data_IF_717311841895
#
_entry.id   IF_717311841895
#
_cell.length_a   1.000
_cell.length_b   1.000
_cell.length_c   1.000
_cell.angle_alpha   90.00
_cell.angle_beta   90.00
_cell.angle_gamma   90.00
#
_symmetry.space_group_name_H-M   'P 1'
#
loop_
_entity.id
_entity.type
_entity.pdbx_description
1 polymer ?
#
# COMPACT_ATOMS: atom_id res chain seq x y z
N UNK A 1 16.19 15.50 -10.96
CA UNK A 1 15.27 16.06 -11.76
C UNK A 1 14.24 16.18 -10.51
N UNK A 2 13.49 17.64 -10.57
CA UNK A 2 12.48 17.34 -9.57
C UNK A 2 11.01 16.40 -10.09
N UNK A 3 10.90 15.57 -9.22
CA UNK A 3 9.48 15.26 -9.55
C UNK A 3 8.59 15.58 -8.63
N UNK A 4 7.42 16.01 -9.46
CA UNK A 4 5.77 16.45 -9.52
C UNK A 4 4.72 15.04 -9.63
N UNK A 5 3.74 15.65 -8.14
CA UNK A 5 2.74 14.99 -8.37
C UNK A 5 1.89 15.76 -9.09
N UNK A 6 0.75 14.85 -10.23
CA UNK A 6 0.30 15.23 -10.86
C UNK A 6 -1.53 14.18 -10.88
N UNK A 7 -2.30 14.52 -11.62
CA UNK A 7 -3.47 14.17 -11.10
C UNK A 7 -4.42 14.09 -10.33
N UNK A 8 -4.57 15.07 -9.44
CA UNK A 8 -5.35 15.28 -8.72
C UNK A 8 -6.86 15.03 -9.22
N UNK A 9 -7.55 15.01 -10.52
CA UNK A 9 -8.90 14.65 -10.33
C UNK A 9 -9.72 13.29 -9.94
N UNK A 10 -9.20 12.94 -9.14
CA UNK A 10 -9.80 11.40 -8.49
C UNK A 10 -9.87 11.62 -6.95
N UNK A 11 -9.43 12.97 -6.81
CA UNK A 11 -9.10 13.26 -5.22
C UNK A 11 -10.93 13.80 -4.70
N UNK A 12 -11.48 14.18 -5.61
CA UNK A 12 -13.04 14.72 -5.18
C UNK A 12 -14.20 13.59 -4.97
N UNK A 13 -14.35 12.67 -5.89
CA UNK A 13 -15.20 11.68 -6.05
C UNK A 13 -15.84 10.91 -5.07
N UNK A 14 -15.48 10.78 -4.06
CA UNK A 14 -16.12 10.39 -2.71
C UNK A 14 -17.29 11.15 -2.33
N UNK A 15 -18.22 11.87 -3.03
CA UNK A 15 -19.36 12.53 -2.24
C UNK A 15 -20.55 12.20 -2.78
N UNK A 16 -20.71 10.63 -3.46
CA UNK A 16 -21.57 10.72 -4.29
C UNK A 16 -22.50 8.55 -3.13
N UNK A 17 -23.45 9.17 -2.36
CA UNK A 17 -23.94 7.97 -1.82
C UNK A 17 -25.30 8.01 -2.49
N UNK A 18 -24.79 6.78 -3.74
CA UNK A 18 -25.75 5.45 -4.18
C UNK A 18 -25.35 4.59 -4.96
N UNK A 19 -24.93 3.51 -4.38
CA UNK A 19 -25.57 2.16 -4.76
C UNK A 19 -25.12 1.55 -6.29
N UNK A 20 -24.28 0.96 -6.91
CA UNK A 20 -24.03 0.00 -7.98
C UNK A 20 -23.57 -0.91 -7.46
N UNK A 21 -24.04 -2.17 -7.82
CA UNK A 21 -23.13 -3.66 -7.94
C UNK A 21 -21.48 -3.52 -7.76
N UNK A 22 -21.49 -4.24 -7.05
CA UNK A 22 -19.61 -4.89 -7.14
C UNK A 22 -19.02 -5.02 -8.52
N UNK A 23 -18.11 -4.02 -8.92
CA UNK A 23 -17.20 -4.08 -9.79
C UNK A 23 -16.33 -3.45 -10.10
N UNK A 24 -16.84 -2.32 -10.07
CA UNK A 24 -15.76 -0.60 -10.08
C UNK A 24 -15.02 0.16 -8.75
N UNK A 25 -14.17 -0.92 -8.32
CA UNK A 25 -13.35 -0.56 -7.11
C UNK A 25 -12.52 1.20 -7.86
N UNK A 26 -13.09 2.15 -7.57
CA UNK A 26 -12.38 3.34 -7.76
C UNK A 26 -11.21 3.77 -6.96
N UNK A 27 -9.76 3.47 -8.01
CA UNK A 27 -9.00 3.28 -7.76
C UNK A 27 -7.83 2.40 -7.97
N UNK A 28 -6.58 2.73 -8.16
CA UNK A 28 -5.78 1.30 -8.59
C UNK A 28 -5.15 0.57 -7.10
N UNK A 29 -5.73 -0.76 -7.04
CA UNK A 29 -6.03 -1.49 -6.01
C UNK A 29 -4.78 -1.57 -5.30
N UNK A 30 -3.47 -1.51 -5.50
CA UNK A 30 -2.62 -1.57 -5.44
C UNK A 30 -1.79 -0.50 -4.13
N UNK A 31 -2.35 0.80 -4.18
CA UNK A 31 -2.57 1.86 -3.61
C UNK A 31 -3.30 2.51 -2.19
N UNK A 32 -4.08 1.34 -1.83
CA UNK A 32 -5.23 2.02 -1.33
C UNK A 32 -5.32 1.04 -0.33
N UNK A 33 -5.74 2.44 0.69
CA UNK A 33 -5.42 2.76 2.18
C UNK A 33 -5.93 1.60 2.99
N UNK A 34 -6.14 0.99 3.76
CA UNK A 34 -7.14 0.16 4.32
C UNK A 34 -8.36 0.67 4.65
N UNK A 35 -8.32 1.79 5.47
CA UNK A 35 -9.60 2.61 5.56
C UNK A 35 -10.23 2.79 4.82
N UNK A 36 -10.14 2.76 3.05
CA UNK A 36 -10.68 2.97 2.30
C UNK A 36 -11.28 1.49 2.00
N UNK A 37 -10.63 0.45 1.88
CA UNK A 37 -11.12 -0.89 1.80
C UNK A 37 -12.34 -1.10 2.20
N UNK A 38 -12.32 -0.51 3.95
CA UNK A 38 -13.40 -1.09 4.71
C UNK A 38 -14.31 -0.01 4.78
N UNK A 39 -14.74 0.82 3.71
CA UNK A 39 -15.18 2.33 3.60
C UNK A 39 -15.36 3.37 4.86
N UNK A 40 -14.45 3.04 5.32
CA UNK A 40 -14.01 4.43 6.53
C UNK A 40 -14.10 5.77 5.35
N UNK A 41 -14.17 6.86 6.23
CA UNK A 41 -14.33 8.31 5.39
C UNK A 41 -12.98 8.56 5.07
N UNK A 42 -11.93 8.95 3.88
CA UNK A 42 -10.48 9.55 3.72
C UNK A 42 -10.72 10.65 4.53
N UNK A 43 -9.04 11.02 5.21
CA UNK A 43 -8.53 11.70 5.65
C UNK A 43 -6.72 11.90 5.21
N UNK A 44 -6.44 12.74 5.47
CA UNK A 44 -4.83 13.00 4.58
C UNK A 44 -4.00 11.68 5.41
N UNK A 45 -3.98 10.87 5.78
CA UNK A 45 -3.47 9.95 6.44
C UNK A 45 -3.43 8.93 5.02
N UNK A 46 -4.56 8.58 4.36
CA UNK A 46 -4.61 7.85 3.18
C UNK A 46 -3.17 8.39 2.10
N UNK A 47 -2.80 9.39 2.15
CA UNK A 47 -2.25 9.97 0.88
C UNK A 47 0.16 9.78 1.46
N UNK A 48 -0.74 9.33 2.94
CA UNK A 48 0.36 9.03 3.42
C UNK A 48 0.88 7.33 3.32
N UNK A 49 -0.21 6.49 2.99
CA UNK A 49 -0.16 5.17 3.01
C UNK A 49 0.46 4.76 1.61
N UNK A 50 -0.39 5.84 0.58
CA UNK A 50 -0.13 5.46 -0.62
C UNK A 50 1.18 6.08 -1.27
N UNK A 51 1.83 7.01 -0.73
CA UNK A 51 2.80 7.82 -1.01
C UNK A 51 3.85 6.78 -0.09
N UNK A 52 3.75 5.71 0.47
CA UNK A 52 4.74 4.66 1.19
C UNK A 52 5.09 3.43 0.22
N UNK A 53 3.44 3.29 -0.37
CA UNK A 53 3.66 2.24 -1.11
C UNK A 53 4.37 2.24 -2.68
N UNK A 54 4.24 3.89 -3.01
CA UNK A 54 4.95 4.29 -3.89
C UNK A 54 6.38 4.48 -3.83
N UNK A 55 6.65 4.75 -2.89
CA UNK A 55 8.43 4.84 -2.41
C UNK A 55 8.95 2.94 -2.05
N UNK A 56 7.91 2.52 -1.82
CA UNK A 56 8.15 0.74 -1.44
C UNK A 56 8.61 0.39 -3.43
N UNK A 57 7.56 0.62 -3.91
CA UNK A 57 7.29 0.25 -5.45
C UNK A 57 8.74 1.14 -6.19
N UNK A 58 9.20 1.88 -5.70
CA UNK A 58 10.45 3.22 -6.36
C UNK A 58 11.58 2.46 -5.93
N UNK A 59 11.75 1.25 -4.60
CA UNK A 59 12.68 0.70 -4.16
C UNK A 59 13.23 -0.50 -4.75
N UNK A 60 12.01 -1.47 -4.61
CA UNK A 60 11.35 -2.77 -4.87
C UNK A 60 11.37 -3.62 -6.76
N UNK A 61 10.83 -2.33 -7.50
CA UNK A 61 10.30 -2.78 -8.93
C UNK A 61 8.48 -2.79 -8.65
N UNK A 62 8.14 -3.41 -7.19
CA UNK A 62 6.43 -4.11 -7.68
C UNK A 62 6.18 -3.45 -6.00
N UNK A 63 4.94 -3.55 -6.04
CA UNK A 63 3.51 -3.32 -5.19
C UNK A 63 4.31 -3.97 -3.91
N UNK A 64 3.97 -3.17 -2.63
CA UNK A 64 4.12 -4.05 -1.05
C UNK A 64 3.08 -5.64 -0.95
N UNK A 65 1.82 -4.94 -1.83
CA UNK A 65 0.89 -5.91 -1.67
C UNK A 65 0.59 -6.76 -3.24
N UNK A 66 1.09 -6.27 -4.07
CA UNK A 66 0.67 -6.71 -5.47
C UNK A 66 0.32 -8.10 -5.75
N UNK A 67 0.11 -8.59 -6.69
CA UNK A 67 -0.20 -9.71 -7.37
C UNK A 67 -1.59 -10.54 -7.36
N UNK A 68 -1.68 -11.01 -8.55
CA UNK A 68 -3.11 -11.91 -8.51
C UNK A 68 -4.77 -11.22 -8.40
N UNK A 69 -5.63 -11.38 -7.83
CA UNK A 69 -6.62 -11.19 -7.95
C UNK A 69 -6.70 -9.97 -7.39
N UNK A 70 -7.72 -8.71 -7.84
CA UNK A 70 -7.68 -7.37 -7.34
C UNK A 70 -8.10 -7.38 -5.88
N UNK A 71 -9.10 -8.52 -5.57
CA UNK A 71 -9.65 -8.47 -4.28
C UNK A 71 -8.73 -9.32 -3.46
N UNK A 72 -7.91 -9.61 -3.74
CA UNK A 72 -6.66 -10.49 -3.11
C UNK A 72 -6.14 -9.23 -2.29
N UNK A 73 -5.38 -8.71 -3.66
CA UNK A 73 -4.34 -7.25 -2.84
C UNK A 73 -5.47 -6.12 -2.23
N UNK A 74 -6.49 -5.93 -2.09
CA UNK A 74 -7.24 -4.84 -1.41
C UNK A 74 -7.12 -6.09 0.31
N UNK A 75 -7.30 -7.43 0.50
CA UNK A 75 -7.33 -7.98 1.78
C UNK A 75 -5.64 -8.15 2.12
N UNK A 76 -4.82 -8.26 1.34
CA UNK A 76 -3.48 -7.82 1.97
C UNK A 76 -3.69 -6.48 2.54
N UNK A 77 -3.83 -5.59 1.60
CA UNK A 77 -3.67 -4.29 2.51
C UNK A 77 -4.35 -4.26 3.62
N UNK A 78 -5.62 -4.71 4.36
CA UNK A 78 -6.25 -4.69 5.27
C UNK A 78 -5.25 -5.87 6.60
N UNK A 79 -4.81 -6.83 5.77
CA UNK A 79 -4.32 -8.01 6.88
C UNK A 79 -3.20 -8.49 6.81
N UNK A 80 -2.33 -8.30 6.04
CA UNK A 80 -0.87 -8.40 5.96
C UNK A 80 0.35 -7.28 6.22
N UNK A 81 1.41 -7.87 6.40
CA UNK A 81 2.23 -7.02 6.96
C UNK A 81 3.32 -6.95 5.86
N UNK A 82 4.15 -5.58 5.45
CA UNK A 82 4.75 -5.59 4.02
C UNK A 82 6.35 -6.77 4.48
N UNK A 83 6.79 -6.84 3.90
CA UNK A 83 7.79 -7.97 3.38
C UNK A 83 9.36 -6.82 3.17
N UNK A 84 9.78 -7.27 4.43
CA UNK A 84 11.22 -6.16 4.17
C UNK A 84 12.05 -6.45 2.94
N UNK A 85 12.57 -5.50 2.73
CA UNK A 85 13.69 -5.38 1.31
C UNK A 85 15.00 -5.68 1.75
N UNK A 86 16.02 -6.23 1.42
CA UNK A 86 17.80 -6.45 1.55
C UNK A 86 18.12 -5.42 0.97
N UNK A 87 18.82 -4.98 1.76
CA UNK A 87 19.79 -3.77 2.04
C UNK A 87 19.15 -2.22 2.10
N UNK A 88 18.28 -2.43 2.80
CA UNK A 88 17.56 -0.91 3.11
C UNK A 88 18.39 -1.10 4.37
N UNK A 89 19.17 0.44 4.78
CA UNK A 89 18.83 0.68 6.38
C UNK A 89 17.91 0.63 7.00
N UNK A 90 17.97 0.52 8.14
CA UNK A 90 17.02 0.01 9.25
C UNK A 90 16.16 1.10 9.11
N UNK A 91 16.70 2.19 9.44
CA UNK A 91 15.63 3.95 9.94
C UNK A 91 14.81 3.78 8.91
N UNK A 92 14.94 3.93 7.62
CA UNK A 92 14.44 4.04 6.06
C UNK A 92 13.35 2.66 6.35
N UNK A 93 13.71 1.37 6.69
CA UNK A 93 11.90 0.38 6.92
C UNK A 93 11.40 1.00 7.99
N UNK A 94 12.21 1.18 8.88
CA UNK A 94 11.22 1.42 10.24
C UNK A 94 10.00 2.68 9.41
N UNK A 95 10.86 3.98 8.92
CA UNK A 95 10.04 5.14 7.99
C UNK A 95 8.66 4.48 7.51
N UNK A 96 9.02 3.56 6.72
CA UNK A 96 8.14 2.94 5.36
C UNK A 96 6.79 2.03 5.96
N UNK A 97 7.27 0.99 7.10
CA UNK A 97 6.78 0.70 7.93
C UNK A 97 5.52 1.51 9.02
N UNK A 98 6.04 2.39 9.36
CA UNK A 98 5.27 3.29 9.76
C UNK A 98 4.05 4.05 8.69
N UNK A 99 4.35 4.58 7.87
CA UNK A 99 3.28 5.30 6.78
C UNK A 99 2.41 4.02 6.06
N UNK A 100 2.69 2.76 6.54
CA UNK A 100 2.43 1.60 6.27
C UNK A 100 1.23 0.99 7.19
N UNK A 101 1.11 1.85 8.17
CA UNK A 101 0.57 1.17 9.36
C UNK A 101 -1.27 1.04 8.96
N UNK A 102 -1.60 -0.09 9.17
CA UNK A 102 -2.69 -0.07 9.00
C UNK A 102 -3.71 0.85 9.87
N UNK A 103 -3.74 1.40 10.75
CA UNK A 103 -4.44 2.19 11.77
C UNK A 103 -3.82 3.30 10.97
N UNK A 104 -4.63 4.79 10.64
CA UNK A 104 -4.32 5.61 10.34
C UNK A 104 -3.44 6.56 10.73
N UNK A 105 -3.93 6.70 12.24
CA UNK A 105 -3.55 7.40 13.53
C UNK A 105 -2.25 7.28 13.90
N UNK A 106 -1.54 5.95 13.69
CA UNK A 106 -0.28 5.62 13.50
C UNK A 106 0.57 5.86 12.48
N UNK A 107 0.22 6.50 11.47
CA UNK A 107 0.98 7.12 10.60
C UNK A 107 1.13 8.44 10.46
N UNK A 108 2.93 9.27 9.85
CA UNK A 108 2.96 10.19 10.19
C UNK A 108 2.51 11.56 9.42
N UNK A 109 2.53 12.63 9.74
CA UNK A 109 1.81 13.30 8.64
C UNK A 109 3.08 14.12 7.86
N UNK A 110 2.72 14.59 6.31
CA UNK A 110 3.15 14.49 5.58
C UNK A 110 4.14 15.83 5.57
N UNK A 111 4.39 16.68 6.51
CA UNK A 111 5.54 17.27 7.09
C UNK A 111 6.08 16.50 7.91
N UNK A 112 6.16 15.72 8.71
CA UNK A 112 7.17 14.67 9.24
C UNK A 112 7.48 13.91 8.41
N UNK A 113 6.96 13.08 7.67
CA UNK A 113 7.78 12.33 6.92
C UNK A 113 8.51 13.19 6.07
N UNK A 114 8.56 14.32 5.17
CA UNK A 114 9.20 14.57 4.27
C UNK A 114 10.76 15.30 5.52
N UNK A 115 10.25 15.80 6.72
CA UNK A 115 11.46 16.11 7.66
C UNK A 115 12.22 14.83 7.44
N UNK A 116 11.63 13.98 8.05
CA UNK A 116 12.37 12.22 8.38
C UNK A 116 13.38 11.74 7.01
N UNK A 117 12.69 11.83 6.00
CA UNK A 117 13.49 11.51 4.68
C UNK A 117 14.65 12.20 4.14
N UNK A 118 14.63 13.50 4.55
CA UNK A 118 15.83 14.81 4.13
C UNK A 118 16.77 13.83 5.37
N UNK A 119 16.50 13.71 6.97
CA UNK A 119 17.53 13.54 7.48
C UNK A 119 18.10 12.18 7.28
N UNK A 120 17.49 11.66 6.92
CA UNK A 120 18.26 10.12 5.77
C UNK A 120 18.85 10.26 4.30
N UNK A 121 18.59 10.89 4.21
CA UNK A 121 19.31 11.45 2.86
C UNK A 121 20.84 11.03 2.67
N UNK A 122 21.39 11.59 3.41
CA UNK A 122 22.92 11.93 3.59
C UNK A 122 23.15 10.47 3.62
N UNK A 123 22.55 9.07 4.46
CA UNK A 123 23.01 7.60 4.86
C UNK A 123 22.68 7.08 3.40
N UNK A 124 21.84 7.30 2.62
CA UNK A 124 21.77 6.99 0.90
C UNK A 124 22.77 7.00 0.38
N UNK A 125 23.48 7.96 0.42
CA UNK A 125 24.03 8.48 -0.67
C UNK A 125 25.21 7.53 -1.14
N UNK A 126 25.29 7.40 -2.02
CA UNK A 126 26.35 6.25 -2.70
C UNK A 126 25.98 4.75 -2.70
N UNK A 127 24.91 4.36 -1.79
CA UNK A 127 24.30 2.98 -1.51
C UNK A 127 24.28 2.37 -3.11
N UNK A 128 24.50 1.25 -3.53
CA UNK A 128 24.40 0.72 -4.65
C UNK A 128 22.68 0.63 -4.49
N UNK A 129 22.12 0.44 -5.98
CA UNK A 129 20.82 -0.16 -6.59
C UNK A 129 20.82 -1.37 -5.44
N UNK A 130 19.43 -1.56 -5.06
CA UNK A 130 18.50 -2.71 -4.60
C UNK A 130 19.02 -4.38 -5.37
N UNK A 131 19.38 -5.35 -4.90
CA UNK A 131 18.94 -6.65 -5.54
C UNK A 131 17.82 -7.01 -5.11
N UNK A 132 16.91 -6.86 -5.68
CA UNK A 132 15.04 -7.44 -5.10
C UNK A 132 14.86 -8.57 -6.50
N UNK A 133 14.42 -9.05 -6.20
CA UNK A 133 13.56 -10.36 -6.77
C UNK A 133 12.30 -9.99 -6.49
N UNK A 134 11.45 -10.06 -7.56
CA UNK A 134 10.07 -9.87 -7.17
C UNK A 134 9.84 -11.14 -6.50
N UNK A 135 8.82 -11.45 -5.85
CA UNK A 135 8.41 -12.15 -4.80
C UNK A 135 7.37 -13.31 -6.07
N UNK A 136 7.90 -14.38 -5.69
CA UNK A 136 7.12 -15.48 -6.82
C UNK A 136 5.63 -15.53 -6.33
N UNK A 137 5.17 -14.73 -7.08
CA UNK A 137 3.31 -14.48 -7.47
C UNK A 137 2.55 -15.55 -7.83
N UNK A 138 3.24 -16.87 -8.13
CA UNK A 138 2.37 -18.22 -8.18
C UNK A 138 2.80 -19.00 -6.91
N UNK A 139 3.33 -18.69 -5.50
CA UNK A 139 3.29 -19.57 -4.47
C UNK A 139 2.03 -19.09 -3.80
N UNK A 140 1.15 -18.22 -3.87
CA UNK A 140 -0.33 -17.62 -3.32
C UNK A 140 -1.07 -18.72 -3.98
N UNK A 141 -1.25 -19.95 -4.82
CA UNK A 141 -2.49 -20.18 -5.03
C UNK A 141 -2.70 -21.94 -4.56
N UNK A 142 -2.91 -22.16 -3.19
CA UNK A 142 -4.06 -22.57 -3.39
C UNK A 142 -4.06 -22.80 -1.58
N UNK A 143 -5.66 -22.87 -0.96
CA UNK A 143 -6.33 -22.56 -0.35
C UNK A 143 -7.75 -22.03 -0.53
N UNK A 144 -8.49 -21.95 -1.32
CA UNK A 144 -9.88 -21.65 -0.61
C UNK A 144 -10.78 -22.13 -2.05
N UNK A 145 -11.25 -23.26 -1.38
CA UNK A 145 -12.47 -23.74 -1.63
C UNK A 145 -13.16 -25.14 -0.69
N UNK A 146 -13.95 -24.64 0.20
CA UNK A 146 -14.76 -26.09 1.19
C UNK A 146 -15.75 -25.11 1.84
N UNK A 147 -16.94 -24.23 0.83
CA UNK A 147 -17.86 -23.65 1.11
C UNK A 147 -18.74 -24.94 2.25
N UNK A 148 -19.15 -24.70 3.31
CA UNK A 148 -20.07 -26.02 4.04
C UNK A 148 -21.11 -26.32 3.09
N UNK A 149 -21.67 -27.37 2.44
CA UNK A 149 -22.85 -28.35 1.82
C UNK A 149 -24.16 -27.84 2.68
N UNK A 150 -25.11 -27.12 2.52
CA UNK A 150 -26.63 -27.22 3.35
C UNK A 150 -26.61 -28.56 3.40
N UNK A 151 -27.21 -29.35 4.70
CA UNK A 151 -27.93 -30.06 4.88
C UNK A 151 -29.52 -29.66 5.14
N UNK A 152 -29.98 -30.06 3.94
CA UNK A 152 -31.51 -29.81 4.49
C UNK A 152 -32.19 -31.22 4.88
N UNK A 153 -33.14 -30.81 6.17
CA UNK A 153 -33.97 -32.36 6.70
C UNK A 153 -34.71 -31.39 6.89
#
# INVERSE_FOLDING_TARGET
HPALLTDFGVAKLIDSPKRTRATKIIGTPDYLAPEIVEGLPPRAAVDIYALATVLYELLAGFTPFGGGHPGAVLRRHVTETVVPLPGIPDELWQLIVQCLAKGPASRLRASELAARLRELLPLLAGMPPLEVDEPDADAAGDGADEAPEKTAA
#
